data_IF_357810478747
#
_entry.id   IF_357810478747
#
_cell.length_a   1.000
_cell.length_b   1.000
_cell.length_c   1.000
_cell.angle_alpha   90.00
_cell.angle_beta   90.00
_cell.angle_gamma   90.00
#
_symmetry.space_group_name_H-M   'P 1'
#
loop_
_entity.id
_entity.type
_entity.pdbx_description
1 polymer ?
#
# COMPACT_ATOMS: atom_id res chain seq x y z
N UNK A 1 22.88 29.02 -22.93
CA UNK A 1 21.91 30.39 -23.07
C UNK A 1 22.08 30.22 -21.68
N UNK A 2 22.05 31.11 -20.78
CA UNK A 2 21.94 31.00 -19.41
C UNK A 2 20.30 31.19 -19.14
N UNK A 3 20.05 31.31 -17.68
CA UNK A 3 18.27 31.75 -17.56
C UNK A 3 18.42 33.00 -18.18
N UNK A 4 17.11 33.71 -18.57
CA UNK A 4 16.99 35.02 -18.82
C UNK A 4 17.08 35.74 -19.73
N UNK A 5 17.67 34.63 -21.01
CA UNK A 5 18.13 35.62 -22.13
C UNK A 5 16.57 35.29 -23.03
N UNK A 6 16.01 35.69 -24.20
CA UNK A 6 14.90 35.33 -24.83
C UNK A 6 15.70 36.48 -26.51
N UNK A 7 15.66 34.83 -26.51
CA UNK A 7 16.04 34.87 -28.16
C UNK A 7 15.78 34.10 -29.53
N UNK A 8 14.19 34.15 -28.81
CA UNK A 8 13.65 33.09 -29.54
C UNK A 8 13.01 33.87 -30.95
N UNK A 9 13.03 34.96 -31.66
CA UNK A 9 12.20 35.88 -32.37
C UNK A 9 13.04 35.42 -33.84
N UNK A 10 13.73 34.67 -34.06
CA UNK A 10 14.47 34.68 -35.30
C UNK A 10 15.58 33.50 -35.23
N UNK A 11 14.96 32.61 -33.95
CA UNK A 11 15.90 31.22 -34.16
C UNK A 11 15.06 30.44 -34.95
N UNK A 12 16.33 29.59 -35.80
CA UNK A 12 16.05 28.54 -36.74
C UNK A 12 16.81 27.70 -36.10
N UNK A 13 18.21 27.24 -35.28
CA UNK A 13 18.52 26.48 -34.98
C UNK A 13 19.10 26.67 -33.11
N UNK A 14 19.17 25.38 -32.49
CA UNK A 14 19.81 25.42 -31.60
C UNK A 14 21.06 24.76 -31.00
N UNK A 15 21.80 24.38 -30.35
CA UNK A 15 23.22 23.51 -30.32
C UNK A 15 23.19 22.90 -28.97
N UNK A 16 22.88 21.74 -28.73
CA UNK A 16 23.11 21.70 -26.99
C UNK A 16 24.46 20.64 -27.16
N UNK A 17 25.43 21.37 -26.57
CA UNK A 17 26.86 20.80 -26.77
C UNK A 17 27.70 20.22 -25.79
N UNK A 18 26.34 20.06 -24.79
CA UNK A 18 27.11 18.89 -23.50
C UNK A 18 25.46 18.81 -22.65
N UNK A 19 25.59 17.63 -21.93
CA UNK A 19 24.35 16.92 -21.54
C UNK A 19 24.37 17.94 -20.18
N UNK A 20 23.08 17.83 -19.69
CA UNK A 20 22.41 18.39 -18.13
C UNK A 20 22.52 17.26 -17.65
N UNK A 21 22.31 17.02 -16.23
CA UNK A 21 22.43 16.48 -15.05
C UNK A 21 21.02 15.99 -14.82
N UNK A 22 19.82 16.88 -15.63
CA UNK A 22 18.84 16.78 -14.65
C UNK A 22 17.53 16.60 -16.62
N UNK A 23 16.39 16.09 -16.60
CA UNK A 23 15.65 16.13 -17.97
C UNK A 23 14.79 17.79 -17.75
N UNK A 24 14.59 18.38 -16.63
CA UNK A 24 13.86 19.08 -16.91
C UNK A 24 14.77 20.58 -17.28
N UNK A 25 16.29 20.65 -17.31
CA UNK A 25 17.07 21.48 -17.66
C UNK A 25 16.82 21.50 -19.31
N UNK A 26 16.91 19.99 -19.71
CA UNK A 26 16.56 20.02 -21.34
C UNK A 26 15.45 20.70 -21.92
N UNK A 27 14.59 20.30 -20.82
CA UNK A 27 12.96 20.54 -21.34
C UNK A 27 12.68 22.40 -21.17
N UNK A 28 13.44 22.96 -20.52
CA UNK A 28 13.66 24.25 -20.21
C UNK A 28 14.41 25.07 -21.10
N UNK A 29 15.97 24.36 -21.76
CA UNK A 29 16.30 24.59 -22.93
C UNK A 29 15.09 24.98 -24.09
N UNK A 30 14.64 23.58 -24.56
CA UNK A 30 13.74 23.40 -25.63
C UNK A 30 12.44 24.39 -25.58
N UNK A 31 12.04 24.37 -24.22
CA UNK A 31 10.75 25.11 -24.18
C UNK A 31 11.21 26.98 -24.39
N UNK A 32 12.51 27.18 -24.80
CA UNK A 32 12.93 28.23 -24.47
C UNK A 32 13.09 28.99 -26.28
N UNK A 33 13.47 27.63 -27.02
CA UNK A 33 14.24 27.58 -28.11
C UNK A 33 12.57 27.45 -29.24
N UNK A 34 11.44 27.20 -28.98
CA UNK A 34 10.49 26.65 -29.56
C UNK A 34 9.18 27.81 -28.81
N UNK A 35 9.62 28.72 -28.49
CA UNK A 35 8.55 29.44 -28.05
C UNK A 35 7.79 30.62 -28.46
N UNK A 36 6.28 31.24 -28.33
CA UNK A 36 5.92 31.83 -29.26
C UNK A 36 6.46 33.26 -29.69
N UNK A 37 6.15 34.13 -30.65
CA UNK A 37 6.77 34.71 -31.38
C UNK A 37 7.78 34.26 -32.31
N UNK A 38 8.66 33.08 -32.26
CA UNK A 38 9.65 33.08 -33.32
C UNK A 38 8.75 32.95 -34.86
N UNK A 39 9.83 33.94 -35.91
CA UNK A 39 9.39 34.03 -37.29
C UNK A 39 9.86 33.29 -38.08
N UNK A 40 10.22 32.09 -37.46
CA UNK A 40 10.39 30.72 -38.47
C UNK A 40 9.62 29.60 -38.39
N UNK A 41 8.91 28.95 -38.99
CA UNK A 41 7.95 27.90 -38.72
C UNK A 41 8.45 26.93 -37.91
N UNK A 42 9.56 26.30 -38.14
CA UNK A 42 10.85 25.40 -37.32
C UNK A 42 11.43 25.91 -37.21
N UNK A 43 11.79 25.09 -36.12
CA UNK A 43 13.44 25.45 -35.25
C UNK A 43 14.20 23.67 -35.14
N UNK A 44 15.35 23.62 -35.75
CA UNK A 44 15.96 22.74 -35.36
C UNK A 44 17.04 22.75 -34.21
N UNK A 45 17.07 21.05 -33.53
CA UNK A 45 17.33 20.97 -32.06
C UNK A 45 18.91 20.29 -32.10
N UNK A 46 20.08 20.57 -32.38
CA UNK A 46 21.22 19.28 -32.86
C UNK A 46 21.81 19.08 -31.02
N UNK A 47 22.13 18.11 -30.89
CA UNK A 47 22.79 17.37 -29.74
C UNK A 47 23.82 17.16 -29.99
N UNK A 48 24.61 17.21 -29.67
CA UNK A 48 25.89 16.70 -30.43
C UNK A 48 26.33 15.55 -29.25
N UNK A 49 26.88 14.48 -29.49
CA UNK A 49 27.42 13.94 -28.55
C UNK A 49 28.31 12.96 -28.97
N UNK A 50 30.06 12.90 -28.49
CA UNK A 50 31.05 12.45 -28.57
C UNK A 50 31.06 10.88 -28.39
N UNK A 51 31.51 10.10 -29.58
CA UNK A 51 31.24 8.55 -29.47
C UNK A 51 32.06 8.19 -28.03
N UNK A 52 31.91 7.35 -27.26
CA UNK A 52 32.87 6.60 -26.64
C UNK A 52 33.34 7.46 -25.83
N UNK A 53 32.05 8.49 -25.71
CA UNK A 53 32.64 9.54 -24.10
C UNK A 53 31.44 9.20 -23.24
N UNK A 54 31.77 10.02 -21.87
CA UNK A 54 30.72 10.07 -20.94
C UNK A 54 29.41 10.26 -21.53
N UNK A 55 29.88 11.47 -22.10
CA UNK A 55 28.14 11.94 -22.86
C UNK A 55 27.39 11.39 -23.40
N UNK A 56 27.60 10.15 -24.14
CA UNK A 56 26.38 9.39 -24.35
C UNK A 56 25.83 8.32 -23.35
N UNK A 57 26.54 8.14 -22.16
CA UNK A 57 25.99 7.65 -21.10
C UNK A 57 25.09 8.37 -20.45
N UNK A 58 25.07 10.09 -20.10
CA UNK A 58 24.33 10.76 -19.26
C UNK A 58 23.16 11.36 -20.30
N UNK A 59 23.10 10.95 -21.61
CA UNK A 59 22.09 11.16 -22.36
C UNK A 59 21.29 10.03 -22.18
N UNK A 60 21.67 8.71 -21.71
CA UNK A 60 20.98 7.46 -21.47
C UNK A 60 19.95 7.95 -20.33
N UNK A 61 21.44 8.32 -19.58
CA UNK A 61 20.67 8.14 -18.40
C UNK A 61 19.71 9.27 -18.09
N UNK A 62 19.47 10.75 -18.74
CA UNK A 62 18.48 11.71 -18.48
C UNK A 62 17.46 11.33 -19.64
N UNK A 63 17.53 10.61 -20.48
CA UNK A 63 16.31 9.43 -21.41
C UNK A 63 15.50 8.85 -20.39
N UNK A 64 16.52 8.29 -19.91
CA UNK A 64 15.45 7.40 -18.57
C UNK A 64 14.74 7.65 -17.69
N UNK A 65 15.47 8.84 -16.68
CA UNK A 65 14.96 9.92 -15.79
C UNK A 65 13.48 10.54 -16.36
N UNK A 66 13.27 10.53 -17.53
CA UNK A 66 12.35 11.34 -18.65
C UNK A 66 11.40 10.87 -18.81
N UNK A 67 11.86 9.39 -19.37
CA UNK A 67 10.52 8.06 -19.44
C UNK A 67 9.86 8.13 -17.95
N UNK A 68 10.96 7.68 -16.75
CA UNK A 68 10.04 7.36 -15.93
C UNK A 68 8.98 8.57 -15.23
N UNK A 69 9.86 10.05 -15.24
CA UNK A 69 9.17 11.01 -14.74
C UNK A 69 7.73 11.25 -15.41
N UNK A 70 7.86 11.03 -16.99
CA UNK A 70 6.52 10.89 -17.81
C UNK A 70 5.17 10.23 -18.07
N UNK A 71 5.98 8.57 -17.38
CA UNK A 71 5.19 7.91 -17.14
C UNK A 71 4.57 7.98 -15.50
N UNK A 72 4.98 8.49 -14.43
CA UNK A 72 4.19 9.14 -13.47
C UNK A 72 3.07 10.25 -13.78
N UNK A 73 3.58 11.26 -14.60
CA UNK A 73 3.26 12.32 -14.88
C UNK A 73 1.92 12.16 -15.53
N UNK A 74 2.07 11.21 -16.25
CA UNK A 74 0.51 10.68 -17.80
C UNK A 74 -0.38 9.92 -17.24
N UNK A 75 -0.25 8.58 -15.96
CA UNK A 75 -0.97 7.85 -15.66
C UNK A 75 -1.54 7.03 -16.37
N UNK A 76 -0.51 6.68 -17.57
CA UNK A 76 -0.88 6.01 -19.03
C UNK A 76 -0.50 4.36 -18.61
N UNK A 77 0.39 4.18 -17.48
CA UNK A 77 0.48 3.02 -17.15
C UNK A 77 0.55 2.85 -15.71
N UNK A 78 0.02 2.23 -14.89
CA UNK A 78 0.08 2.24 -13.38
C UNK A 78 1.05 0.86 -13.34
N UNK A 79 2.33 1.18 -13.15
CA UNK A 79 3.41 0.21 -13.21
C UNK A 79 3.57 0.67 -11.57
N UNK A 80 3.05 -0.93 -11.01
CA UNK A 80 3.17 -0.74 -9.12
C UNK A 80 4.34 -0.61 -8.82
N UNK A 81 5.66 -0.66 -9.78
CA UNK A 81 7.31 -0.56 -9.17
C UNK A 81 7.44 0.51 -10.34
N UNK A 82 7.94 1.70 -10.49
CA UNK A 82 8.84 2.45 -11.31
C UNK A 82 10.00 2.15 -10.85
N UNK A 83 10.90 1.32 -11.96
CA UNK A 83 12.57 2.18 -12.12
C UNK A 83 13.22 3.16 -11.55
N UNK A 84 13.46 3.31 -10.09
CA UNK A 84 14.12 4.53 -9.83
C UNK A 84 15.44 4.24 -10.13
N UNK A 85 16.32 4.90 -10.93
CA UNK A 85 17.60 5.11 -11.55
C UNK A 85 17.92 5.76 -10.60
N UNK A 86 18.62 5.22 -9.02
CA UNK A 86 19.40 5.85 -7.97
C UNK A 86 20.33 6.34 -9.21
N UNK A 87 20.70 7.50 -8.14
CA UNK A 87 21.94 8.09 -8.57
C UNK A 87 22.93 7.65 -8.11
N UNK A 88 23.70 6.56 -8.25
CA UNK A 88 24.69 6.02 -8.29
C UNK A 88 25.98 6.96 -8.25
N UNK A 89 26.67 8.56 -7.88
CA UNK A 89 27.50 9.57 -8.37
C UNK A 89 28.38 8.48 -8.80
N UNK A 90 28.76 7.99 -10.18
CA UNK A 90 30.03 7.73 -10.75
C UNK A 90 31.17 8.40 -10.17
N UNK A 91 31.74 7.69 -9.48
CA UNK A 91 33.12 8.23 -9.15
C UNK A 91 34.01 8.52 -10.34
N UNK A 92 34.41 9.60 -9.79
CA UNK A 92 35.56 10.46 -11.32
C UNK A 92 36.70 9.61 -11.85
N UNK A 93 36.90 8.27 -11.19
CA UNK A 93 37.37 7.33 -12.42
C UNK A 93 36.97 6.43 -12.88
N UNK A 94 35.66 6.21 -12.32
CA UNK A 94 34.54 5.42 -13.76
C UNK A 94 34.33 6.07 -14.93
N UNK A 95 34.22 7.84 -14.50
CA UNK A 95 34.14 8.87 -15.80
C UNK A 95 35.15 8.69 -16.66
N UNK A 96 36.34 8.81 -16.22
CA UNK A 96 37.90 8.51 -16.82
C UNK A 96 38.11 7.54 -17.41
N UNK A 97 37.19 6.29 -17.24
CA UNK A 97 37.33 4.98 -17.69
C UNK A 97 35.96 4.92 -18.55
N UNK A 98 35.50 5.51 -18.72
CA UNK A 98 34.29 5.52 -19.37
C UNK A 98 34.37 6.00 -20.72
N UNK A 99 35.37 7.34 -20.33
CA UNK A 99 36.09 7.99 -21.46
C UNK A 99 37.36 7.12 -22.20
N UNK A 100 37.81 6.30 -21.48
CA UNK A 100 38.48 5.39 -22.19
C UNK A 100 38.15 4.11 -22.49
N UNK A 101 37.03 3.93 -23.50
CA UNK A 101 36.28 3.05 -24.27
C UNK A 101 36.54 1.57 -23.43
N UNK A 102 36.78 1.14 -21.90
CA UNK A 102 36.22 0.15 -21.84
C UNK A 102 35.21 -0.66 -21.46
N UNK A 103 35.13 -2.10 -21.90
CA UNK A 103 33.81 -2.06 -22.49
C UNK A 103 33.40 -2.86 -20.62
N UNK A 104 34.21 -3.54 -20.24
CA UNK A 104 34.35 -3.74 -18.87
C UNK A 104 33.11 -2.97 -17.59
N UNK A 105 33.51 -1.84 -18.01
CA UNK A 105 32.97 -0.64 -17.13
C UNK A 105 31.49 -0.17 -17.60
N UNK A 106 31.23 -0.21 -18.67
CA UNK A 106 30.14 -0.22 -19.12
C UNK A 106 28.91 -1.83 -18.45
N UNK A 107 29.60 -2.80 -18.90
CA UNK A 107 28.86 -4.23 -18.52
C UNK A 107 28.76 -4.56 -16.78
N UNK A 108 29.71 -3.83 -15.88
CA UNK A 108 29.42 -3.69 -14.34
C UNK A 108 28.27 -2.66 -14.33
N UNK A 109 28.03 -1.51 -15.00
CA UNK A 109 27.25 -0.58 -14.49
C UNK A 109 26.17 -0.47 -15.07
N UNK A 110 25.64 -1.65 -15.84
CA UNK A 110 24.23 -2.19 -16.92
C UNK A 110 24.13 -3.61 -15.47
N UNK A 111 25.05 -4.50 -14.94
CA UNK A 111 24.75 -5.19 -14.06
C UNK A 111 24.60 -4.76 -12.16
N UNK A 112 25.41 -3.57 -11.91
CA UNK A 112 25.03 -3.20 -11.07
C UNK A 112 23.60 -2.39 -10.65
N UNK A 113 23.41 -2.05 -11.88
CA UNK A 113 21.82 -1.97 -11.71
C UNK A 113 20.45 -2.38 -11.72
N UNK A 114 21.32 -3.78 -12.49
CA UNK A 114 20.25 -5.29 -13.04
C UNK A 114 20.18 -5.82 -11.29
N UNK A 115 21.45 -5.77 -10.44
CA UNK A 115 21.40 -7.07 -9.44
C UNK A 115 20.47 -5.97 -8.06
N UNK A 116 21.01 -4.30 -8.64
CA UNK A 116 20.31 -3.41 -7.09
C UNK A 116 18.71 -3.81 -7.29
N UNK A 117 18.26 -3.58 -8.70
CA UNK A 117 16.85 -4.15 -9.04
C UNK A 117 16.62 -5.44 -8.35
N UNK A 118 17.05 -6.74 -8.93
CA UNK A 118 16.93 -8.16 -8.13
C UNK A 118 16.63 -7.83 -6.36
N UNK A 119 17.71 -7.27 -6.11
CA UNK A 119 17.73 -7.07 -4.45
C UNK A 119 16.68 -6.05 -4.12
N UNK A 120 15.93 -5.50 -4.43
CA UNK A 120 14.78 -4.58 -4.52
C UNK A 120 13.58 -5.72 -4.10
N UNK A 121 13.42 -6.44 -5.25
CA UNK A 121 12.17 -7.33 -6.05
C UNK A 121 12.35 -8.41 -4.44
N UNK A 122 13.88 -8.80 -4.17
CA UNK A 122 13.63 -9.90 -3.05
C UNK A 122 13.45 -9.38 -1.90
N UNK A 123 13.78 -8.42 -1.46
CA UNK A 123 13.54 -7.26 -0.22
C UNK A 123 12.06 -7.26 -0.08
N UNK A 124 11.56 -6.68 -1.29
CA UNK A 124 9.86 -6.75 -1.69
C UNK A 124 9.38 -8.12 -1.28
N UNK A 125 9.77 -9.21 -1.77
CA UNK A 125 9.08 -10.42 -2.03
C UNK A 125 9.32 -10.84 -0.29
N UNK A 126 10.25 -10.94 0.46
CA UNK A 126 10.69 -11.31 1.91
C UNK A 126 9.83 -10.43 2.87
N UNK A 127 9.41 -9.20 2.43
CA UNK A 127 8.15 -8.53 3.23
C UNK A 127 7.47 -8.83 3.18
N UNK A 128 6.81 -9.23 1.74
CA UNK A 128 4.82 -9.89 1.79
C UNK A 128 5.16 -10.94 2.68
N UNK A 129 6.41 -12.31 2.10
CA UNK A 129 6.41 -13.23 2.75
C UNK A 129 6.13 -13.26 4.30
N UNK A 130 7.18 -12.34 5.34
CA UNK A 130 6.88 -12.16 6.67
C UNK A 130 5.57 -11.90 6.99
N UNK A 131 4.72 -10.51 5.72
CA UNK A 131 3.53 -10.45 6.41
C UNK A 131 2.41 -11.69 6.06
N UNK A 132 2.82 -12.99 5.25
CA UNK A 132 2.01 -13.81 5.32
C UNK A 132 2.50 -14.54 6.26
N UNK A 133 3.26 -15.18 6.41
CA UNK A 133 3.92 -15.36 7.91
C UNK A 133 3.42 -15.03 8.96
N UNK A 134 3.09 -14.05 9.15
CA UNK A 134 2.21 -13.21 10.74
C UNK A 134 0.96 -13.37 10.37
N UNK A 135 -0.40 -13.51 9.04
CA UNK A 135 -1.49 -14.02 9.16
C UNK A 135 -1.37 -15.67 9.26
N UNK A 136 -0.47 -16.26 8.58
CA UNK A 136 -0.65 -17.61 9.08
C UNK A 136 -0.74 -17.86 10.37
N UNK A 137 0.07 -16.72 11.26
CA UNK A 137 0.05 -17.47 13.09
C UNK A 137 -0.23 -16.90 13.85
N UNK A 138 -1.26 -15.59 13.28
CA UNK A 138 -2.05 -15.05 14.16
C UNK A 138 -3.48 -14.49 13.50
N UNK A 139 -3.72 -13.90 12.13
CA UNK A 139 -4.55 -13.74 11.96
C UNK A 139 -6.00 -15.29 11.34
N UNK A 140 -5.27 -15.65 10.88
CA UNK A 140 -5.92 -16.94 10.44
C UNK A 140 -6.67 -17.63 11.63
N UNK A 141 -5.73 -18.55 12.42
CA UNK A 141 -5.95 -19.11 13.60
C UNK A 141 -7.45 -18.25 14.39
N UNK A 142 -7.36 -17.20 14.25
CA UNK A 142 -8.29 -16.09 15.51
C UNK A 142 -9.27 -15.98 14.67
N UNK A 143 -9.17 -15.35 13.63
CA UNK A 143 -10.59 -15.52 12.97
C UNK A 143 -11.16 -16.56 12.64
N UNK A 144 -10.83 -17.69 12.50
CA UNK A 144 -11.32 -18.92 12.39
C UNK A 144 -12.30 -19.76 14.11
N UNK A 145 -11.04 -19.49 14.79
CA UNK A 145 -11.76 -19.32 16.52
C UNK A 145 -13.26 -18.30 16.24
N UNK A 146 -12.89 -17.00 16.39
CA UNK A 146 -13.80 -16.09 16.11
C UNK A 146 -15.30 -16.47 15.58
N UNK A 147 -14.81 -16.66 14.44
CA UNK A 147 -16.30 -17.52 13.25
C UNK A 147 -16.98 -18.63 13.87
N UNK A 148 -15.95 -19.71 14.48
CA UNK A 148 -16.30 -20.94 14.83
C UNK A 148 -17.47 -20.42 16.26
N UNK A 149 -16.87 -19.62 17.22
CA UNK A 149 -17.40 -19.36 17.90
C UNK A 149 -19.14 -18.58 17.61
N UNK A 150 -18.99 -18.04 16.71
CA UNK A 150 -20.05 -17.04 16.38
C UNK A 150 -20.87 -18.01 15.60
N UNK A 151 -20.64 -19.32 15.18
CA UNK A 151 -21.29 -20.23 14.79
C UNK A 151 -22.27 -20.78 15.54
N UNK A 152 -21.17 -21.59 16.54
CA UNK A 152 -22.07 -22.10 17.46
C UNK A 152 -22.88 -21.56 18.71
N UNK A 153 -22.38 -19.95 18.66
CA UNK A 153 -23.70 -18.96 18.95
C UNK A 153 -24.75 -18.84 18.54
N UNK A 154 -24.44 -19.04 17.15
CA UNK A 154 -26.06 -18.68 16.17
C UNK A 154 -26.34 -19.85 16.41
N UNK A 155 -25.93 -21.20 16.56
CA UNK A 155 -26.83 -22.55 16.12
C UNK A 155 -27.52 -22.69 17.94
N UNK A 156 -27.13 -22.24 18.77
CA UNK A 156 -28.22 -22.28 20.27
C UNK A 156 -29.16 -21.09 19.81
N UNK A 157 -29.26 -20.19 19.36
CA UNK A 157 -29.84 -19.07 19.50
C UNK A 157 -30.89 -19.27 18.43
N UNK A 158 -30.62 -20.18 17.40
CA UNK A 158 -31.89 -20.44 16.50
C UNK A 158 -32.45 -21.41 17.34
N UNK A 159 -31.78 -22.52 17.92
CA UNK A 159 -33.00 -23.69 18.69
C UNK A 159 -33.62 -22.63 19.97
N UNK A 160 -33.15 -21.89 20.27
CA UNK A 160 -33.54 -21.23 21.80
C UNK A 160 -34.99 -20.17 21.00
N UNK A 161 -34.66 -19.60 19.75
CA UNK A 161 -35.79 -18.88 18.65
C UNK A 161 -37.24 -19.93 18.62
N UNK A 162 -36.45 -21.21 18.38
CA UNK A 162 -37.39 -22.49 17.81
C UNK A 162 -38.35 -22.99 19.11
N UNK A 163 -37.65 -22.38 20.23
CA UNK A 163 -38.59 -23.14 21.48
C UNK A 163 -39.29 -21.85 21.88
N UNK A 164 -39.26 -20.38 21.34
CA UNK A 164 -40.41 -19.72 21.11
C UNK A 164 -40.78 -19.77 19.97
N UNK A 165 -41.13 -20.11 19.01
CA UNK A 165 -41.57 -19.79 17.81
C UNK A 165 -42.73 -18.77 17.93
N UNK A 166 -42.74 -18.01 16.61
CA UNK A 166 -44.38 -17.22 16.15
C UNK A 166 -44.76 -17.97 16.02
N UNK A 167 -46.07 -17.74 15.85
CA UNK A 167 -47.07 -18.35 15.25
C UNK A 167 -47.37 -18.07 14.32
N UNK A 168 -48.07 -18.99 13.25
CA UNK A 168 -48.45 -19.27 11.87
C UNK A 168 -49.23 -18.36 11.43
N UNK A 169 -50.32 -18.08 12.32
CA UNK A 169 -51.50 -16.44 11.86
C UNK A 169 -50.63 -15.36 12.14
N UNK A 170 -49.87 -15.27 12.28
CA UNK A 170 -48.91 -13.87 12.68
C UNK A 170 -49.06 -13.36 14.04
N UNK A 171 -50.37 -14.09 14.96
CA UNK A 171 -50.55 -13.42 16.06
C UNK A 171 -49.20 -13.43 16.94
N UNK A 172 -49.45 -11.71 17.81
CA UNK A 172 -48.07 -11.60 18.71
C UNK A 172 -48.05 -12.70 19.94
N UNK A 173 -46.69 -13.00 20.41
CA UNK A 173 -46.31 -13.62 21.57
C UNK A 173 -46.89 -13.77 22.89
N UNK A 174 -46.86 -12.27 23.21
CA UNK A 174 -46.11 -11.26 23.91
C UNK A 174 -45.06 -11.00 24.12
N UNK A 175 -44.43 -9.57 24.99
CA UNK A 175 -43.82 -9.11 25.06
C UNK A 175 -43.47 -8.58 26.80
N UNK A 176 -42.65 -8.90 27.63
CA UNK A 176 -42.19 -8.37 28.56
C UNK A 176 -41.20 -6.81 28.80
N UNK A 177 -42.14 -5.38 28.98
CA UNK A 177 -41.51 -4.50 29.18
C UNK A 177 -41.19 -3.61 30.24
N UNK A 178 -39.99 -3.17 31.01
CA UNK A 178 -39.93 -3.21 32.06
C UNK A 178 -40.73 -3.64 33.15
N UNK A 179 -40.70 -5.24 33.51
CA UNK A 179 -41.43 -6.07 33.95
C UNK A 179 -43.57 -6.29 34.29
N UNK A 180 -43.41 -5.41 32.74
CA UNK A 180 -45.09 -6.41 32.84
C UNK A 180 -45.15 -6.87 31.36
N UNK A 181 -45.98 -7.98 30.98
CA UNK A 181 -45.94 -8.75 30.17
C UNK A 181 -47.48 -8.07 29.31
N UNK A 182 -47.30 -7.75 28.45
CA UNK A 182 -47.98 -7.00 27.03
C UNK A 182 -48.35 -8.72 26.06
N UNK A 183 -49.86 -8.62 25.74
CA UNK A 183 -50.03 -9.68 25.56
C UNK A 183 -50.63 -8.84 23.57
N UNK A 184 -50.72 -7.84 24.01
CA UNK A 184 -51.20 -7.17 22.51
C UNK A 184 -50.07 -6.67 21.83
N UNK A 185 -49.94 -6.27 20.68
CA UNK A 185 -48.83 -5.65 19.69
C UNK A 185 -48.82 -4.24 19.85
N UNK A 186 -49.74 -3.92 20.05
CA UNK A 186 -50.04 -2.14 19.68
C UNK A 186 -49.31 -1.45 21.34
N UNK A 187 -49.86 -2.22 22.63
CA UNK A 187 -49.21 -2.13 23.47
C UNK A 187 -48.16 -2.39 24.17
N UNK A 188 -47.55 -3.27 23.73
CA UNK A 188 -46.22 -3.60 23.82
C UNK A 188 -45.48 -2.85 23.38
N UNK A 189 -45.63 -2.37 22.16
CA UNK A 189 -44.64 -1.49 21.06
C UNK A 189 -44.98 -0.06 21.54
N UNK A 190 -46.19 0.37 22.30
CA UNK A 190 -46.37 2.39 22.98
C UNK A 190 -45.18 1.61 24.37
N UNK A 191 -44.95 0.79 25.15
CA UNK A 191 -44.07 0.48 26.26
C UNK A 191 -43.13 0.64 26.08
N UNK A 192 -42.49 -0.18 24.62
CA UNK A 192 -41.08 0.28 24.27
C UNK A 192 -40.81 1.82 23.37
N UNK A 193 -41.72 2.54 23.09
CA UNK A 193 -41.89 4.02 22.59
C UNK A 193 -41.48 4.94 23.92
N UNK A 194 -42.31 4.11 24.70
CA UNK A 194 -42.52 5.10 26.09
C UNK A 194 -41.45 5.03 26.93
N UNK A 195 -40.62 3.74 27.19
CA UNK A 195 -39.03 3.48 27.62
C UNK A 195 -38.53 4.47 26.73
N UNK A 196 -37.86 4.41 25.31
CA UNK A 196 -37.50 4.87 24.77
C UNK A 196 -37.49 6.68 25.44
N UNK A 197 -38.74 7.11 25.30
CA UNK A 197 -38.94 8.88 25.44
C UNK A 197 -38.76 8.87 27.12
N UNK A 198 -38.46 7.70 28.23
CA UNK A 198 -38.15 7.89 29.40
C UNK A 198 -36.58 7.68 30.10
N UNK A 199 -35.35 7.23 28.56
CA UNK A 199 -34.51 7.05 28.78
C UNK A 199 -33.48 8.75 28.88
N UNK A 200 -32.71 8.77 30.29
CA UNK A 200 -32.22 10.02 30.74
C UNK A 200 -30.24 9.72 30.19
N UNK A 201 -30.20 8.30 29.97
CA UNK A 201 -28.48 8.31 29.28
C UNK A 201 -28.48 7.48 28.13
N UNK A 202 -27.27 7.60 27.52
CA UNK A 202 -27.81 6.16 26.09
C UNK A 202 -27.27 5.23 26.25
N UNK A 203 -26.58 4.89 27.57
CA UNK A 203 -26.39 3.52 28.45
C UNK A 203 -27.24 2.27 27.99
N UNK A 204 -26.67 0.94 27.66
CA UNK A 204 -27.92 -0.18 27.92
C UNK A 204 -28.58 -0.09 28.84
N UNK A 205 -29.80 -0.19 28.89
CA UNK A 205 -31.11 -0.41 30.61
C UNK A 205 -31.43 -1.71 30.09
N UNK A 206 -31.52 -2.39 31.35
CA UNK A 206 -32.55 -3.83 30.66
C UNK A 206 -33.95 -3.68 30.01
N UNK A 207 -34.11 -3.81 29.46
CA UNK A 207 -36.36 -3.66 29.38
C UNK A 207 -37.05 -4.54 29.40
N UNK A 208 -36.50 -5.83 29.12
CA UNK A 208 -37.55 -7.03 29.32
C UNK A 208 -36.73 -8.44 28.64
N UNK A 209 -37.73 -9.07 27.87
CA UNK A 209 -37.82 -10.43 27.10
C UNK A 209 -38.86 -10.57 25.76
N UNK A 210 -38.11 -11.45 24.80
CA UNK A 210 -38.97 -11.45 23.92
C UNK A 210 -38.80 -12.57 23.13
N UNK A 211 -39.29 -13.54 22.93
CA UNK A 211 -39.33 -14.91 22.64
C UNK A 211 -37.63 -15.48 23.26
N UNK A 212 -37.99 -15.58 24.16
CA UNK A 212 -36.83 -16.13 25.01
C UNK A 212 -35.40 -15.36 24.87
N UNK A 213 -35.38 -14.66 24.59
CA UNK A 213 -34.29 -13.39 24.92
C UNK A 213 -34.46 -12.26 25.35
N UNK A 214 -33.40 -11.86 26.04
CA UNK A 214 -33.50 -11.08 27.35
C UNK A 214 -33.26 -9.77 26.01
N UNK A 215 -33.53 -8.26 26.63
CA UNK A 215 -33.72 -7.25 25.60
C UNK A 215 -33.11 -6.04 26.38
N UNK A 216 -32.32 -5.29 26.03
CA UNK A 216 -31.46 -4.27 26.89
C UNK A 216 -31.75 -2.88 25.57
N UNK A 217 -32.58 -1.62 26.20
CA UNK A 217 -32.43 -0.76 25.44
C UNK A 217 -30.90 0.27 25.59
N UNK A 218 -30.70 0.68 23.85
CA UNK A 218 -29.77 1.81 24.67
C UNK A 218 -30.07 3.08 23.10
N UNK A 219 -29.34 3.77 23.01
CA UNK A 219 -29.33 5.27 22.27
C UNK A 219 -28.00 5.55 21.51
N UNK A 220 -27.90 5.17 20.34
CA UNK A 220 -26.63 5.23 19.74
C UNK A 220 -26.72 6.63 19.27
N UNK A 221 -25.68 7.51 19.86
CA UNK A 221 -25.41 8.48 19.80
C UNK A 221 -24.54 9.19 18.06
N UNK A 222 -24.20 8.24 17.57
CA UNK A 222 -23.80 8.36 16.25
C UNK A 222 -24.77 8.27 15.08
N UNK A 223 -25.45 7.46 15.14
CA UNK A 223 -26.86 7.13 14.33
C UNK A 223 -28.05 8.07 15.06
N UNK A 224 -28.01 8.35 15.96
CA UNK A 224 -29.15 8.80 16.86
C UNK A 224 -30.52 7.85 17.00
N UNK A 225 -30.04 6.56 16.93
CA UNK A 225 -31.51 6.18 16.97
C UNK A 225 -31.31 5.55 18.38
N UNK A 226 -32.59 5.06 18.51
CA UNK A 226 -32.96 4.08 19.82
C UNK A 226 -32.13 2.31 19.62
N UNK A 227 -31.61 1.77 20.22
CA UNK A 227 -31.56 0.63 19.36
C UNK A 227 -31.97 -0.61 20.63
N UNK A 228 -32.53 -1.77 20.39
CA UNK A 228 -32.82 -3.14 21.09
C UNK A 228 -31.68 -4.06 20.72
N UNK A 229 -30.78 -4.58 21.96
CA UNK A 229 -30.11 -5.50 21.70
C UNK A 229 -31.53 -6.82 22.25
N UNK A 230 -31.23 -7.70 21.08
CA UNK A 230 -31.64 -9.32 21.91
C UNK A 230 -30.04 -9.83 22.41
N UNK A 231 -30.48 -10.16 23.30
CA UNK A 231 -29.05 -10.93 23.87
C UNK A 231 -29.79 -12.69 23.94
N UNK A 232 -29.18 -12.80 23.27
CA UNK A 232 -28.55 -14.80 23.37
C UNK A 232 -27.40 -15.30 23.85
N UNK A 233 -26.61 -16.31 23.28
CA UNK A 233 -25.69 -16.49 23.47
C UNK A 233 -24.59 -15.23 22.56
N UNK A 234 -25.72 -14.94 21.40
CA UNK A 234 -24.62 -13.64 20.75
C UNK A 234 -25.53 -12.44 20.93
N UNK A 235 -25.53 -11.26 20.30
CA UNK A 235 -25.95 -9.93 20.47
C UNK A 235 -26.59 -9.71 19.07
N UNK A 236 -27.47 -9.20 19.24
CA UNK A 236 -28.55 -8.85 18.06
C UNK A 236 -29.03 -7.40 18.29
N UNK A 237 -28.52 -6.68 17.41
CA UNK A 237 -28.88 -4.85 17.28
C UNK A 237 -30.09 -4.92 16.56
N UNK A 238 -30.79 -4.25 16.71
CA UNK A 238 -32.05 -3.82 15.85
C UNK A 238 -32.63 -2.35 16.44
N UNK A 239 -32.11 -1.23 15.38
CA UNK A 239 -32.33 -0.09 15.58
C UNK A 239 -34.28 0.09 15.34
N UNK A 240 -34.73 1.10 15.71
CA UNK A 240 -35.46 0.97 16.42
C UNK A 240 -36.50 2.63 15.53
N UNK A 241 -37.56 2.66 15.07
CA UNK A 241 -38.61 3.34 14.11
C UNK A 241 -39.71 4.02 15.27
N UNK A 242 -40.45 5.13 14.95
CA UNK A 242 -41.13 5.56 15.28
C UNK A 242 -42.69 4.89 15.40
N UNK A 243 -42.55 4.36 14.90
CA UNK A 243 -43.94 3.37 14.27
C UNK A 243 -44.21 2.23 15.92
N UNK A 244 -44.99 1.85 16.39
CA UNK A 244 -45.81 1.05 17.25
C UNK A 244 -45.46 -0.45 16.85
N UNK A 245 -46.12 -0.72 15.96
CA UNK A 245 -46.08 -2.39 15.25
C UNK A 245 -44.88 -2.52 14.69
N UNK A 246 -43.85 -1.64 13.70
CA UNK A 246 -42.66 -2.06 13.19
C UNK A 246 -41.49 -1.88 13.87
N UNK A 247 -41.63 -1.74 15.24
CA UNK A 247 -40.69 -1.85 16.00
C UNK A 247 -40.87 -3.20 16.49
N UNK A 248 -42.13 -4.23 16.74
CA UNK A 248 -41.84 -5.49 16.50
C UNK A 248 -41.76 -6.57 15.98
N UNK A 249 -41.86 -5.78 14.40
CA UNK A 249 -41.87 -6.70 13.15
C UNK A 249 -40.08 -6.58 12.74
N UNK A 250 -39.76 -5.58 13.44
CA UNK A 250 -37.99 -5.61 13.27
C UNK A 250 -37.20 -6.37 14.31
N UNK A 251 -37.81 -7.08 15.66
CA UNK A 251 -37.53 -8.50 16.24
C UNK A 251 -37.41 -9.21 15.98
N UNK A 252 -38.90 -9.35 14.91
CA UNK A 252 -39.20 -10.18 14.87
C UNK A 252 -38.26 -10.68 13.29
N UNK A 253 -38.32 -10.06 12.39
CA UNK A 253 -37.05 -10.24 11.35
C UNK A 253 -35.93 -10.48 11.63
N UNK A 254 -35.61 -10.07 12.68
CA UNK A 254 -33.70 -10.01 13.33
C UNK A 254 -33.55 -11.02 13.63
N UNK A 255 -34.67 -12.16 14.12
CA UNK A 255 -34.82 -13.62 14.74
C UNK A 255 -34.97 -14.58 13.77
N UNK A 256 -35.82 -13.99 12.48
CA UNK A 256 -36.16 -14.83 11.96
C UNK A 256 -34.99 -14.88 10.76
N UNK A 257 -33.99 -14.37 11.01
CA UNK A 257 -32.73 -13.65 9.69
C UNK A 257 -31.51 -14.84 10.21
N UNK A 258 -31.72 -15.15 11.32
CA UNK A 258 -30.83 -15.82 12.59
C UNK A 258 -30.30 -17.08 11.32
N UNK A 259 -31.50 -17.92 10.71
CA UNK A 259 -30.67 -18.41 9.72
C UNK A 259 -29.61 -18.53 8.56
N UNK A 260 -29.98 -17.23 8.26
CA UNK A 260 -29.17 -16.70 6.98
C UNK A 260 -27.71 -15.98 7.43
N UNK A 261 -28.18 -15.97 8.47
CA UNK A 261 -26.39 -15.44 9.41
C UNK A 261 -25.65 -16.57 9.72
N UNK A 262 -26.32 -17.56 9.53
CA UNK A 262 -25.66 -18.80 10.28
C UNK A 262 -25.60 -19.49 8.95
N UNK A 263 -26.07 -19.73 7.77
CA UNK A 263 -25.25 -19.83 6.61
C UNK A 263 -23.99 -19.23 5.88
N UNK A 264 -24.04 -17.39 6.32
CA UNK A 264 -23.31 -16.61 5.75
C UNK A 264 -21.90 -16.47 6.27
N UNK A 265 -22.03 -17.00 7.61
CA UNK A 265 -20.53 -17.59 8.20
C UNK A 265 -20.42 -18.74 8.44
N UNK A 266 -21.29 -19.64 8.02
CA UNK A 266 -20.31 -21.13 7.41
C UNK A 266 -20.01 -21.00 6.42
N UNK A 267 -20.03 -20.12 5.25
CA UNK A 267 -19.56 -19.51 3.92
C UNK A 267 -18.42 -19.28 4.19
N UNK A 268 -18.52 -17.90 4.87
CA UNK A 268 -17.15 -17.11 5.51
C UNK A 268 -16.16 -17.84 5.89
N UNK A 269 -16.61 -18.69 7.21
CA UNK A 269 -15.45 -19.96 7.50
C UNK A 269 -14.51 -20.62 6.02
N UNK A 270 -15.36 -21.04 6.12
CA UNK A 270 -15.11 -22.03 4.53
C UNK A 270 -13.87 -21.12 3.87
N UNK A 271 -14.16 -20.38 3.13
CA UNK A 271 -13.34 -19.14 2.39
C UNK A 271 -11.98 -19.00 3.23
N UNK A 272 -12.46 -18.56 4.47
CA UNK A 272 -11.13 -18.01 5.53
C UNK A 272 -9.85 -19.20 5.61
N UNK A 273 -10.73 -20.38 5.95
CA UNK A 273 -10.41 -21.71 6.03
C UNK A 273 -9.22 -22.15 4.49
N UNK A 274 -10.05 -21.50 3.55
CA UNK A 274 -9.52 -21.90 2.00
C UNK A 274 -8.08 -20.68 1.86
N UNK A 275 -8.29 -19.77 2.50
CA UNK A 275 -7.42 -18.74 2.12
C UNK A 275 -5.97 -19.33 3.04
N UNK A 276 -6.39 -19.62 4.25
CA UNK A 276 -5.54 -20.04 5.31
C UNK A 276 -4.76 -21.14 4.48
N UNK A 277 -5.48 -22.19 3.86
CA UNK A 277 -4.46 -23.73 3.15
C UNK A 277 -3.39 -22.45 2.10
N UNK A 278 -4.53 -21.56 0.93
CA UNK A 278 -3.52 -21.28 0.26
C UNK A 278 -2.25 -20.69 0.36
N UNK A 279 -2.43 -19.76 1.60
CA UNK A 279 -1.18 -19.06 1.93
C UNK A 279 -0.09 -19.62 2.84
N UNK A 280 -0.27 -20.65 3.40
CA UNK A 280 0.33 -21.99 3.82
C UNK A 280 1.15 -22.67 2.80
N UNK A 281 0.90 -22.53 2.02
CA UNK A 281 1.53 -23.17 -0.01
C UNK A 281 2.14 -21.88 -0.67
N UNK A 282 1.71 -20.53 -0.60
CA UNK A 282 2.52 -19.59 -1.00
C UNK A 282 3.56 -19.41 -0.44
N UNK A 283 3.68 -19.15 1.23
CA UNK A 283 4.43 -18.80 1.84
C UNK A 283 5.46 -19.59 1.39
N UNK A 284 5.31 -21.25 1.56
CA UNK A 284 6.45 -22.15 1.08
C UNK A 284 7.43 -21.53 -0.17
N UNK A 285 7.01 -20.60 -1.28
CA UNK A 285 7.35 -20.51 -2.60
C UNK A 285 8.46 -19.90 -2.54
N UNK A 286 10.23 -20.12 -3.51
CA UNK A 286 11.00 -20.15 -2.98
C UNK A 286 11.18 -18.29 -4.06
N UNK A 287 11.61 -17.31 -3.32
CA UNK A 287 11.76 -16.25 -4.61
C UNK A 287 12.60 -16.81 -6.15
N UNK A 288 11.24 -16.29 -7.47
CA UNK A 288 11.78 -16.73 -8.86
C UNK A 288 12.94 -16.81 -9.43
N UNK A 289 13.71 -15.23 -9.13
CA UNK A 289 14.64 -14.72 -9.83
C UNK A 289 15.65 -15.11 -8.72
N UNK A 290 16.21 -15.73 -7.73
CA UNK A 290 17.43 -15.80 -6.56
C UNK A 290 18.60 -16.59 -7.22
N UNK A 291 18.34 -17.57 -8.37
CA UNK A 291 19.27 -17.99 -9.02
C UNK A 291 19.91 -16.54 -10.32
N UNK A 292 18.87 -15.90 -11.24
CA UNK A 292 19.51 -14.86 -11.97
C UNK A 292 20.66 -13.83 -10.73
N UNK A 293 19.99 -13.33 -9.59
CA UNK A 293 20.28 -12.42 -8.95
C UNK A 293 21.89 -13.06 -8.42
N UNK A 294 22.20 -14.15 -8.15
CA UNK A 294 23.35 -14.79 -7.56
C UNK A 294 23.84 -14.63 -9.13
N UNK A 295 23.64 -15.38 -10.12
CA UNK A 295 24.49 -15.49 -11.36
C UNK A 295 25.32 -13.70 -11.66
N UNK A 296 24.21 -12.82 -11.66
CA UNK A 296 24.70 -11.34 -11.72
C UNK A 296 25.63 -10.69 -10.72
N UNK A 297 25.44 -11.47 -9.45
CA UNK A 297 26.49 -10.72 -8.41
C UNK A 297 27.16 -11.58 -8.32
N UNK A 298 27.88 -12.58 -8.90
CA UNK A 298 29.06 -13.41 -8.96
C UNK A 298 29.98 -12.66 -10.61
N UNK A 299 28.95 -12.48 -11.56
CA UNK A 299 29.87 -11.62 -12.55
C UNK A 299 30.04 -10.03 -12.41
N UNK A 300 29.34 -9.31 -11.61
CA UNK A 300 29.61 -8.09 -10.76
C UNK A 300 30.83 -7.96 -10.20
N UNK A 301 31.13 -9.09 -8.83
CA UNK A 301 32.10 -9.45 -8.16
C UNK A 301 33.54 -9.66 -9.26
N UNK A 302 33.00 -10.33 -10.27
CA UNK A 302 34.90 -10.43 -11.36
C UNK A 302 34.79 -9.08 -11.78
N UNK A 303 34.13 -8.95 -12.16
CA UNK A 303 33.95 -6.97 -13.02
C UNK A 303 34.81 -6.24 -11.83
N UNK A 304 34.10 -6.28 -10.51
CA UNK A 304 34.58 -5.33 -9.80
C UNK A 304 36.30 -6.14 -9.09
N UNK A 305 36.89 -7.34 -9.10
CA UNK A 305 37.96 -7.75 -8.61
C UNK A 305 38.85 -7.13 -10.50
N UNK A 306 38.87 -7.58 -11.27
CA UNK A 306 39.52 -7.00 -13.07
C UNK A 306 39.56 -5.32 -12.93
N UNK A 307 38.53 -4.58 -12.24
CA UNK A 307 38.45 -3.22 -12.37
C UNK A 307 39.51 -2.79 -11.38
N UNK A 308 39.62 -3.44 -10.42
CA UNK A 308 40.43 -2.99 -9.18
C UNK A 308 41.74 -3.25 -9.24
N UNK A 309 42.26 -4.49 -9.97
CA UNK A 309 43.20 -4.70 -10.65
C UNK A 309 43.90 -3.66 -11.33
N UNK A 310 43.50 -3.32 -12.57
CA UNK A 310 43.42 -2.43 -13.26
C UNK A 310 43.60 -0.48 -12.82
N UNK A 311 43.12 -0.20 -11.53
CA UNK A 311 42.95 0.40 -10.81
C UNK A 311 44.67 1.07 -10.44
N UNK A 312 44.85 -0.40 -9.19
CA UNK A 312 46.77 -0.39 -8.63
C UNK A 312 47.80 -0.10 -9.81
N UNK A 313 47.89 -0.93 -11.16
CA UNK A 313 48.25 -0.58 -12.06
C UNK A 313 48.88 0.29 -12.30
N UNK A 314 47.54 0.98 -13.07
CA UNK A 314 47.75 2.77 -13.18
C UNK A 314 48.13 4.09 -12.05
N UNK A 315 47.87 3.24 -10.70
CA UNK A 315 48.38 4.23 -9.46
C UNK A 315 49.91 4.05 -9.37
N UNK A 316 50.88 2.74 -9.85
CA UNK A 316 52.07 2.29 -10.05
C UNK A 316 52.96 3.49 -10.99
N UNK A 317 52.01 3.71 -12.02
CA UNK A 317 52.59 4.12 -13.15
C UNK A 317 52.21 5.72 -13.07
N UNK A 318 51.66 6.58 -12.56
CA UNK A 318 51.38 8.10 -12.46
C UNK A 318 51.74 8.55 -10.60
N UNK A 319 52.87 8.11 -10.09
CA UNK A 319 53.25 8.90 -8.69
C UNK A 319 53.75 9.68 -8.79
N UNK A 320 53.06 11.12 -8.62
CA UNK A 320 53.70 12.01 -8.13
C UNK A 320 52.90 12.06 -6.60
N UNK A 321 53.68 12.07 -5.33
CA UNK A 321 53.55 12.29 -3.98
C UNK A 321 52.78 13.11 -3.96
N UNK A 322 51.01 13.43 -3.23
CA UNK A 322 50.29 14.47 -2.83
C UNK A 322 50.91 15.04 -1.86
N UNK A 323 50.97 16.22 -1.40
CA UNK A 323 51.75 17.08 -0.32
C UNK A 323 50.40 17.49 0.29
N UNK A 324 49.15 16.30 0.35
CA UNK A 324 47.94 16.97 0.90
C UNK A 324 47.25 16.78 2.33
N UNK A 325 48.35 15.68 3.37
CA UNK A 325 47.99 15.02 4.24
C UNK A 325 48.97 15.83 5.85
N UNK A 326 49.94 17.05 5.13
CA UNK A 326 50.60 17.14 6.21
C UNK A 326 49.86 18.41 6.84
N UNK A 327 48.80 19.19 6.37
CA UNK A 327 47.89 19.99 6.51
C UNK A 327 46.74 19.86 7.43
N UNK A 328 46.20 18.55 7.41
CA UNK A 328 45.39 17.92 8.18
C UNK A 328 45.75 17.47 9.78
N UNK A 329 47.19 17.14 9.48
CA UNK A 329 47.43 16.80 11.46
C UNK A 329 47.80 17.99 12.09
N UNK A 330 48.31 19.28 11.44
CA UNK A 330 48.66 19.98 12.44
C UNK A 330 47.68 21.24 12.79
N UNK A 331 46.19 21.08 11.88
CA UNK A 331 45.29 21.77 12.54
C UNK A 331 44.49 21.02 13.96
N UNK A 332 44.58 19.76 13.84
CA UNK A 332 43.94 19.00 15.19
C UNK A 332 44.97 18.96 16.67
N UNK A 333 45.89 19.41 16.41
CA UNK A 333 47.12 19.90 17.83
C UNK A 333 46.58 20.98 18.24
N UNK A 334 46.02 21.56 17.75
CA UNK A 334 45.93 23.79 17.72
C UNK A 334 44.51 23.60 18.35
N UNK A 335 43.48 22.30 18.36
CA UNK A 335 41.93 22.88 18.90
C UNK A 335 42.59 21.60 20.50
N UNK A 336 43.26 21.20 21.30
CA UNK A 336 43.86 20.65 22.49
C UNK A 336 44.46 21.62 23.41
N UNK A 337 44.60 23.18 23.40
CA UNK A 337 45.26 23.94 23.88
C UNK A 337 44.38 24.93 24.83
#
# INVERSE_FOLDING_TARGET
>A
MGAGTNVQNKLAASSDLDCPWRPSDLEQRLGRSIRQGNENPTVDIYRFVTEETFDAYLYQLVEGKQKFASQIMTSKSPVRSCEDIDETALSYAEIKMLATGNPHIKEKMDLDIQVQKLRLLKSNFLSEKYALEDKIIKYYPQEIARRTDTIEGLKSDIERAKQHPKPIDDTFVGMTVKGVFYTEKADAGNAILDACKAMTSPDAVPLGEYRGFQTELSFDTFSKEYVIKLKGELGYFVSLGTDTFGNITRLDNALEGLAKRLETNEQELENVRKQFETAKVDVEKPFVQEEELKVKTERLNELNALLNVDKRENEIVGGEPDEGEEVAERKAKDLER
#
